data_IF_431361572487
#
_entry.id   IF_431361572487
#
_cell.length_a   1.000
_cell.length_b   1.000
_cell.length_c   1.000
_cell.angle_alpha   90.00
_cell.angle_beta   90.00
_cell.angle_gamma   90.00
#
_symmetry.space_group_name_H-M   'P 1'
#
loop_
_entity.id
_entity.type
_entity.pdbx_description
1 polymer ?
#
# COMPACT_ATOMS: atom_id res chain seq x y z
N UNK A 1 -18.25 -23.35 -18.32
CA UNK A 1 -18.35 -21.90 -18.56
C UNK A 1 -18.54 -21.10 -17.70
N UNK A 2 -17.95 -20.21 -17.17
CA UNK A 2 -18.59 -19.98 -15.74
C UNK A 2 -19.74 -18.99 -16.31
N UNK A 3 -20.97 -19.23 -15.35
CA UNK A 3 -22.07 -18.27 -15.47
C UNK A 3 -21.97 -16.80 -15.84
N UNK A 4 -20.86 -16.27 -15.22
CA UNK A 4 -20.13 -14.70 -15.54
C UNK A 4 -19.86 -14.33 -16.90
N UNK A 5 -19.02 -15.39 -17.71
CA UNK A 5 -18.51 -15.05 -18.82
C UNK A 5 -19.18 -14.93 -19.95
N UNK A 6 -20.74 -15.89 -19.33
CA UNK A 6 -21.37 -15.29 -20.65
C UNK A 6 -22.30 -14.09 -20.90
N UNK A 7 -22.29 -13.64 -19.31
CA UNK A 7 -23.01 -12.22 -19.19
C UNK A 7 -22.31 -11.18 -20.22
N UNK A 8 -20.86 -10.92 -20.86
CA UNK A 8 -19.94 -10.20 -21.71
C UNK A 8 -19.75 -9.09 -20.42
N UNK A 9 -19.77 -9.39 -19.58
CA UNK A 9 -20.06 -7.98 -18.73
C UNK A 9 -18.64 -7.17 -17.94
N UNK A 10 -17.22 -7.84 -19.19
CA UNK A 10 -15.88 -7.32 -19.04
C UNK A 10 -15.13 -7.52 -17.45
N UNK A 11 -14.91 -8.40 -17.10
CA UNK A 11 -14.66 -8.83 -16.16
C UNK A 11 -13.36 -8.33 -15.24
N UNK A 12 -12.03 -8.00 -16.47
CA UNK A 12 -10.99 -7.23 -16.16
C UNK A 12 -11.44 -5.44 -15.74
N UNK A 13 -12.45 -4.99 -16.96
CA UNK A 13 -12.25 -3.44 -17.11
C UNK A 13 -13.67 -2.97 -16.17
N UNK A 14 -14.34 -3.62 -15.59
CA UNK A 14 -15.61 -3.22 -14.51
C UNK A 14 -15.34 -3.18 -13.35
N UNK A 15 -14.10 -4.39 -13.16
CA UNK A 15 -13.59 -4.62 -11.38
C UNK A 15 -12.68 -4.25 -11.32
N UNK A 16 -12.33 -2.79 -10.92
CA UNK A 16 -10.95 -2.68 -10.33
C UNK A 16 -10.39 -2.84 -9.25
N UNK A 17 -8.98 -2.71 -9.21
CA UNK A 17 -8.28 -3.01 -8.34
C UNK A 17 -8.27 -2.21 -7.25
N UNK A 18 -8.90 -2.56 -6.30
CA UNK A 18 -9.16 -1.93 -4.94
C UNK A 18 -7.59 -1.01 -4.45
N UNK A 19 -7.67 0.08 -4.72
CA UNK A 19 -6.27 1.02 -4.33
C UNK A 19 -5.94 0.42 -2.74
N UNK A 20 -7.36 0.69 -1.31
CA UNK A 20 -7.39 -0.23 -0.32
C UNK A 20 -6.05 -1.42 -0.11
N UNK A 21 -6.93 -2.37 -0.57
CA UNK A 21 -6.02 -3.88 -0.10
C UNK A 21 -4.93 -4.27 -1.59
N UNK A 22 -4.87 -3.00 -2.40
CA UNK A 22 -3.89 -3.55 -3.55
C UNK A 22 -2.44 -2.87 -3.16
N UNK A 23 -2.82 -1.10 -2.91
CA UNK A 23 -1.51 -0.60 -2.75
C UNK A 23 -1.25 -0.58 -1.40
N UNK A 24 -1.87 -0.11 -0.45
CA UNK A 24 -1.75 0.27 0.84
C UNK A 24 -1.53 -0.72 1.50
N UNK A 25 -2.57 -1.44 2.00
CA UNK A 25 -2.54 -2.78 2.67
C UNK A 25 -1.96 -3.77 2.14
N UNK A 26 -1.64 -4.66 0.72
CA UNK A 26 -0.82 -4.73 0.00
C UNK A 26 0.35 -4.42 -0.09
N UNK A 27 0.85 -3.39 -1.02
CA UNK A 27 2.58 -3.27 -1.85
C UNK A 27 3.14 -2.59 -0.68
N UNK A 28 2.56 -1.65 -0.21
CA UNK A 28 3.18 -0.74 0.76
C UNK A 28 3.51 -1.32 2.38
N UNK A 29 2.65 -2.17 3.03
CA UNK A 29 2.60 -2.87 4.00
C UNK A 29 3.54 -4.18 3.93
N UNK A 30 3.49 -4.93 2.33
CA UNK A 30 4.65 -5.82 2.20
C UNK A 30 5.98 -5.61 2.35
N UNK A 31 6.25 -4.35 1.34
CA UNK A 31 7.17 -3.50 1.36
C UNK A 31 8.26 -3.03 2.50
N UNK A 32 7.23 -2.63 3.58
CA UNK A 32 7.65 -1.78 5.01
C UNK A 32 8.14 -3.47 5.52
N UNK A 33 7.50 -4.54 5.45
CA UNK A 33 7.73 -5.55 6.16
C UNK A 33 9.11 -6.26 5.81
N UNK A 34 9.78 -6.43 4.66
CA UNK A 34 10.39 -6.96 3.97
C UNK A 34 11.49 -6.11 4.09
N UNK A 35 11.59 -4.98 4.65
CA UNK A 35 12.90 -3.93 4.69
C UNK A 35 13.23 -4.57 6.38
N UNK A 36 12.73 -4.85 7.32
CA UNK A 36 12.97 -4.80 8.93
C UNK A 36 12.58 -6.14 9.36
N UNK A 37 11.73 -7.14 8.24
CA UNK A 37 11.64 -8.41 9.40
C UNK A 37 11.74 -9.62 8.51
N UNK A 38 12.38 -10.51 9.11
CA UNK A 38 12.73 -11.77 8.24
C UNK A 38 11.16 -11.93 7.63
N UNK A 39 11.43 -12.39 6.27
CA UNK A 39 10.27 -13.38 5.71
C UNK A 39 10.62 -14.53 5.06
N UNK A 40 10.12 -15.76 5.67
CA UNK A 40 9.94 -17.00 5.39
C UNK A 40 9.02 -17.57 4.33
N UNK A 41 9.42 -18.04 2.95
CA UNK A 41 9.02 -18.89 2.20
C UNK A 41 7.99 -19.52 2.43
N UNK A 42 6.89 -19.90 2.04
CA UNK A 42 6.04 -20.69 2.32
C UNK A 42 6.43 -21.78 1.39
N UNK A 43 6.95 -21.65 0.35
CA UNK A 43 7.25 -22.75 -0.76
C UNK A 43 8.26 -23.84 -0.57
N UNK A 44 9.48 -22.66 -0.47
CA UNK A 44 10.89 -23.32 -0.71
C UNK A 44 11.55 -23.14 1.28
N UNK A 45 10.65 -22.64 2.05
CA UNK A 45 11.21 -22.21 3.32
C UNK A 45 12.30 -21.49 3.56
N UNK A 46 12.79 -21.09 2.54
CA UNK A 46 13.86 -19.83 2.39
C UNK A 46 13.63 -18.80 3.23
N UNK A 47 14.34 -18.09 4.12
CA UNK A 47 14.12 -17.19 4.70
C UNK A 47 15.51 -15.91 3.98
N UNK A 48 14.56 -14.55 4.29
CA UNK A 48 14.86 -13.81 3.53
C UNK A 48 15.41 -12.58 4.93
N UNK A 49 16.32 -12.45 4.77
CA UNK A 49 16.48 -11.30 5.73
C UNK A 49 16.09 -10.26 5.52
N UNK A 50 15.91 -9.36 7.02
CA UNK A 50 15.69 -7.84 6.68
C UNK A 50 16.72 -7.03 5.67
N UNK A 51 15.91 -5.50 5.07
CA UNK A 51 17.12 -5.18 4.35
C UNK A 51 17.83 -4.52 4.88
N UNK A 52 17.30 -3.81 6.01
CA UNK A 52 17.61 -2.96 7.12
C UNK A 52 18.12 -3.45 8.67
N UNK A 53 19.27 -2.76 9.11
CA UNK A 53 19.43 -3.47 10.44
C UNK A 53 18.54 -2.61 11.59
N UNK A 54 18.57 -3.20 12.55
CA UNK A 54 17.30 -2.87 14.19
C UNK A 54 17.78 -1.23 14.00
N UNK A 55 19.35 -0.90 14.31
CA UNK A 55 19.64 0.65 14.39
C UNK A 55 19.00 1.47 13.28
N UNK A 56 19.39 1.07 12.04
CA UNK A 56 18.77 1.79 10.93
C UNK A 56 17.07 2.19 11.19
N UNK A 57 16.71 0.85 11.48
CA UNK A 57 14.93 0.42 12.12
C UNK A 57 14.46 1.88 13.02
N UNK A 58 15.67 2.19 13.80
CA UNK A 58 15.19 2.82 15.26
C UNK A 58 15.51 4.61 14.84
N UNK A 59 16.43 4.57 14.17
CA UNK A 59 16.63 5.95 13.26
C UNK A 59 15.26 6.51 11.94
N UNK A 60 15.22 5.45 11.42
CA UNK A 60 13.79 5.77 10.89
C UNK A 60 12.69 6.00 11.36
N UNK A 61 12.41 5.19 12.46
CA UNK A 61 11.37 5.32 13.62
C UNK A 61 10.87 6.73 14.25
N UNK A 62 12.59 6.84 14.48
CA UNK A 62 12.29 8.30 15.24
C UNK A 62 12.62 9.29 14.31
N UNK A 63 12.80 9.54 13.21
CA UNK A 63 12.48 10.33 11.89
C UNK A 63 10.80 10.70 11.49
N UNK A 64 10.54 9.33 11.32
CA UNK A 64 8.73 9.36 11.54
C UNK A 64 7.99 9.98 12.69
N UNK A 65 8.29 9.56 14.17
CA UNK A 65 7.94 10.18 15.28
C UNK A 65 8.21 11.65 15.05
N UNK A 66 9.49 12.24 15.04
CA UNK A 66 10.01 13.62 14.35
C UNK A 66 8.62 14.20 13.46
N UNK A 67 8.72 14.01 12.37
CA UNK A 67 7.47 14.78 11.74
C UNK A 67 5.99 14.60 12.28
N UNK A 68 5.51 14.35 13.30
CA UNK A 68 4.37 14.53 13.76
C UNK A 68 3.75 15.68 14.06
N UNK A 69 5.46 16.20 14.80
CA UNK A 69 4.89 17.84 14.74
C UNK A 69 4.75 18.59 13.46
N UNK A 70 5.20 18.10 12.09
CA UNK A 70 4.77 19.01 11.34
C UNK A 70 3.20 18.38 10.57
N UNK A 71 2.56 17.36 10.88
CA UNK A 71 1.72 17.10 10.47
C UNK A 71 0.74 17.70 10.69
N UNK A 72 -0.54 18.36 9.38
CA UNK A 72 -1.49 19.06 9.87
C UNK A 72 -2.61 17.96 10.74
N UNK A 73 -3.53 19.22 11.00
CA UNK A 73 -4.51 18.81 11.68
C UNK A 73 -5.93 17.74 11.31
N UNK A 74 -5.80 17.61 10.03
CA UNK A 74 -6.71 16.95 8.60
C UNK A 74 -6.04 14.95 8.59
N UNK A 75 -4.82 15.42 9.28
CA UNK A 75 -4.40 13.86 9.51
C UNK A 75 -4.97 12.92 10.52
N UNK A 76 -6.06 12.51 9.94
CA UNK A 76 -6.65 11.77 11.52
C UNK A 76 -6.00 10.50 12.22
N UNK A 77 -4.65 10.29 11.62
CA UNK A 77 -3.22 9.57 12.51
C UNK A 77 -2.02 10.16 12.83
N UNK A 78 -1.63 10.49 13.75
CA UNK A 78 0.16 10.50 13.57
C UNK A 78 0.64 9.26 13.15
N UNK A 79 2.22 9.67 12.51
CA UNK A 79 3.04 8.79 12.34
C UNK A 79 3.17 7.28 13.53
N UNK A 80 3.40 6.38 13.41
CA UNK A 80 3.86 5.64 14.29
C UNK A 80 5.09 5.49 13.56
N UNK A 81 5.79 4.41 14.66
CA UNK A 81 7.19 3.73 14.68
C UNK A 81 6.91 2.48 13.80
N UNK A 82 7.84 2.10 12.79
CA UNK A 82 8.21 1.34 11.73
C UNK A 82 7.67 -0.31 12.13
N UNK A 83 7.96 -0.55 13.61
CA UNK A 83 8.12 -1.58 14.60
C UNK A 83 6.42 -2.20 14.38
N UNK A 84 5.71 -1.20 14.59
CA UNK A 84 4.21 -1.37 14.56
C UNK A 84 3.10 -1.66 13.44
N UNK A 85 4.29 -1.62 12.36
CA UNK A 85 3.69 -1.52 10.86
C UNK A 85 2.53 -2.37 10.79
N UNK A 86 2.74 -3.68 11.23
CA UNK A 86 1.36 -4.83 11.42
C UNK A 86 0.04 -4.55 12.04
N UNK A 87 0.45 -3.57 12.74
CA UNK A 87 -1.03 -2.12 13.07
C UNK A 87 -1.56 -1.48 12.63
N UNK A 88 -0.63 -0.86 11.45
CA UNK A 88 -0.88 0.53 11.06
C UNK A 88 -2.41 -0.38 10.03
N UNK A 89 -3.20 0.62 10.49
CA UNK A 89 -4.61 0.83 9.04
C UNK A 89 -4.07 1.51 7.36
N UNK A 90 -5.26 1.28 6.61
CA UNK A 90 -4.38 1.91 5.37
C UNK A 90 -4.29 3.00 5.44
N UNK A 91 -4.91 4.00 5.86
CA UNK A 91 -4.63 5.26 6.31
C UNK A 91 -3.53 6.07 6.54
N UNK A 92 -2.91 5.39 7.58
CA UNK A 92 -1.62 4.97 8.10
C UNK A 92 -0.69 4.85 6.50
N UNK A 93 -0.73 3.50 6.01
CA UNK A 93 -0.09 3.30 4.82
C UNK A 93 0.20 3.75 3.41
N UNK A 94 -1.05 4.83 3.32
CA UNK A 94 -1.64 5.66 2.42
C UNK A 94 -1.09 6.95 3.09
N UNK A 95 -0.64 7.38 4.53
CA UNK A 95 -0.15 8.71 4.53
C UNK A 95 1.53 8.52 4.53
N UNK A 96 2.37 7.35 5.00
CA UNK A 96 3.47 6.71 4.38
C UNK A 96 4.01 6.89 3.32
N UNK A 97 3.12 6.13 2.34
CA UNK A 97 3.85 6.12 0.94
C UNK A 97 3.62 7.77 0.22
N UNK A 98 2.53 8.53 0.36
CA UNK A 98 2.61 9.69 -0.07
C UNK A 98 3.18 11.14 0.48
N UNK A 99 3.18 10.80 1.76
CA UNK A 99 4.05 12.38 2.94
C UNK A 99 5.10 11.63 3.77
N UNK A 100 5.15 10.54 4.42
CA UNK A 100 6.13 10.43 5.27
C UNK A 100 7.12 9.87 4.86
N UNK A 101 7.39 8.64 3.35
CA UNK A 101 8.29 8.22 3.12
C UNK A 101 9.13 8.82 2.70
N UNK A 102 9.41 10.04 2.69
CA UNK A 102 10.93 11.03 2.67
C UNK A 102 11.34 10.33 3.60
N UNK A 103 11.22 10.11 5.21
CA UNK A 103 12.21 9.72 6.00
C UNK A 103 13.07 8.93 5.42
N UNK A 104 12.77 7.63 4.58
CA UNK A 104 13.19 6.94 3.80
C UNK A 104 14.38 7.67 2.69
N UNK A 105 15.44 8.26 3.16
CA UNK A 105 16.60 8.89 2.19
C UNK A 105 17.49 7.69 1.25
N UNK A 106 18.52 7.93 1.06
CA UNK A 106 19.06 7.29 0.01
C UNK A 106 20.32 6.34 0.89
N UNK A 107 20.77 6.98 2.18
CA UNK A 107 21.68 6.53 2.94
C UNK A 107 20.38 5.29 4.00
N UNK A 108 19.51 5.25 3.99
CA UNK A 108 18.68 4.46 5.03
C UNK A 108 18.31 3.15 4.40
N UNK A 109 17.93 3.17 2.65
CA UNK A 109 18.31 1.92 2.24
C UNK A 109 19.70 1.48 1.37
N UNK A 110 19.70 0.22 0.84
CA UNK A 110 20.45 -0.19 -0.05
C UNK A 110 20.50 0.95 -1.50
N UNK A 111 21.00 1.00 -1.97
CA UNK A 111 20.78 2.58 -3.28
C UNK A 111 19.74 1.76 -4.64
N UNK A 112 19.96 0.15 -4.84
CA UNK A 112 18.64 -0.49 -5.59
C UNK A 112 17.26 -0.18 -5.18
N UNK A 113 17.44 -0.67 -3.52
CA UNK A 113 16.29 -0.73 -2.83
C UNK A 113 15.08 0.36 -2.73
N UNK A 114 16.30 1.52 -2.25
CA UNK A 114 15.91 2.99 -2.54
C UNK A 114 15.25 3.54 -3.43
N UNK A 115 15.45 3.10 -4.84
CA UNK A 115 15.35 3.68 -6.44
C UNK A 115 14.01 2.76 -6.08
N UNK A 116 13.83 1.92 -6.08
CA UNK A 116 12.67 0.99 -6.30
C UNK A 116 11.66 1.43 -5.25
N UNK A 117 11.92 1.55 -4.15
CA UNK A 117 10.26 2.40 -3.88
C UNK A 117 10.40 4.04 -3.97
N UNK A 118 11.14 4.44 -4.67
CA UNK A 118 11.54 5.59 -5.22
C UNK A 118 10.26 5.62 -6.62
N UNK A 119 10.27 4.38 -7.37
CA UNK A 119 9.66 4.16 -8.41
C UNK A 119 7.77 3.85 -7.83
N UNK A 120 7.75 3.22 -7.01
CA UNK A 120 6.68 3.48 -6.35
C UNK A 120 5.93 4.48 -5.49
N UNK A 121 6.31 5.66 -5.10
CA UNK A 121 6.30 6.55 -4.23
C UNK A 121 5.73 7.29 -5.52
N UNK A 122 6.62 7.45 -6.44
CA UNK A 122 6.61 8.28 -7.52
C UNK A 122 5.26 8.13 -8.43
N UNK A 123 4.82 7.14 -8.60
CA UNK A 123 3.54 6.56 -9.13
C UNK A 123 2.40 6.47 -8.79
N UNK A 124 2.57 6.33 -7.50
CA UNK A 124 0.82 6.44 -6.38
C UNK A 124 1.29 7.85 -6.10
N UNK A 125 2.01 8.83 -6.47
CA UNK A 125 1.62 10.45 -6.07
C UNK A 125 1.02 10.92 -7.47
N UNK A 126 1.29 10.25 -8.31
CA UNK A 126 0.96 11.06 -9.71
C UNK A 126 -0.46 10.40 -9.90
N UNK A 127 -0.79 9.06 -9.28
CA UNK A 127 -1.79 8.35 -9.52
C UNK A 127 -3.08 8.87 -8.47
N UNK A 128 -2.58 9.22 -7.27
CA UNK A 128 -3.48 9.98 -6.46
C UNK A 128 -4.03 11.41 -6.71
N UNK A 129 -3.24 11.93 -7.05
CA UNK A 129 -3.57 13.40 -7.30
C UNK A 129 -4.20 14.11 -8.38
N UNK A 130 -5.51 14.63 -8.18
CA UNK A 130 -6.39 14.65 -9.43
C UNK A 130 -5.76 15.43 -10.56
N UNK A 131 -5.25 16.54 -10.40
CA UNK A 131 -4.52 17.23 -11.44
C UNK A 131 -3.08 16.67 -11.94
N UNK A 132 -2.46 15.76 -11.07
CA UNK A 132 -1.25 15.34 -12.34
C UNK A 132 -1.59 13.84 -13.05
N UNK A 133 -2.54 13.14 -12.57
CA UNK A 133 -3.09 11.68 -13.12
C UNK A 133 -3.44 11.58 -14.26
N UNK A 134 -4.49 12.63 -14.91
CA UNK A 134 -4.28 12.47 -16.46
C UNK A 134 -3.55 12.79 -17.59
N UNK A 135 -2.50 14.16 -17.05
CA UNK A 135 -1.49 13.80 -17.89
C UNK A 135 -0.14 12.90 -17.79
N UNK A 136 -0.04 12.19 -16.61
CA UNK A 136 0.88 11.37 -16.27
C UNK A 136 0.55 9.54 -16.21
N UNK A 137 -0.78 9.23 -16.35
CA UNK A 137 -0.95 7.95 -16.22
C UNK A 137 0.26 7.35 -17.38
N UNK A 138 0.34 7.67 -18.60
CA UNK A 138 1.54 6.46 -19.05
C UNK A 138 2.90 6.44 -18.47
N UNK A 139 3.23 7.80 -18.08
CA UNK A 139 4.46 7.36 -17.05
C UNK A 139 4.16 6.81 -15.51
N UNK A 140 3.38 7.05 -15.27
CA UNK A 140 3.17 6.42 -13.81
C UNK A 140 2.80 5.04 -14.14
N UNK A 141 2.41 4.17 -15.10
CA UNK A 141 2.30 2.91 -15.79
C UNK A 141 3.24 2.51 -16.13
N UNK A 142 4.70 3.05 -16.68
CA UNK A 142 6.04 2.96 -16.24
C UNK A 142 6.76 2.66 -15.45
N UNK A 143 6.76 3.45 -14.62
CA UNK A 143 7.52 3.72 -13.19
C UNK A 143 6.99 2.23 -12.75
N UNK A 144 5.68 2.03 -12.75
CA UNK A 144 4.90 1.02 -11.49
C UNK A 144 5.35 -0.40 -12.71
N UNK A 145 5.55 -0.05 -13.73
CA UNK A 145 6.33 -2.07 -14.86
C UNK A 145 7.39 -1.56 -14.53
N UNK A 146 8.30 -0.99 -14.14
CA UNK A 146 9.68 -0.98 -13.74
C UNK A 146 10.24 -1.35 -12.30
N UNK A 147 9.14 -0.91 -11.80
CA UNK A 147 9.09 -1.54 -9.90
C UNK A 147 9.20 -2.46 -9.77
N UNK A 148 7.85 -3.28 -10.81
CA UNK A 148 7.52 -4.77 -10.70
C UNK A 148 8.92 -5.33 -11.26
N UNK A 149 9.50 -5.19 -12.16
CA UNK A 149 10.78 -5.74 -12.68
C UNK A 149 11.77 -5.89 -11.86
N UNK A 150 12.24 -4.47 -11.43
CA UNK A 150 13.11 -4.26 -10.30
C UNK A 150 13.18 -5.47 -8.68
N UNK A 151 11.50 -5.04 -8.63
CA UNK A 151 11.24 -6.34 -7.51
C UNK A 151 11.84 -7.09 -7.43
N UNK A 152 11.39 -8.10 -8.54
CA UNK A 152 11.78 -9.42 -8.17
C UNK A 152 13.01 -10.04 -8.37
N UNK A 153 13.84 -8.93 -9.55
CA UNK A 153 15.54 -9.42 -8.59
C UNK A 153 15.48 -8.85 -7.36
N UNK A 154 15.88 -7.80 -7.06
CA UNK A 154 15.82 -7.56 -5.26
C UNK A 154 15.34 -8.03 -4.18
N UNK A 155 14.00 -8.47 -4.36
CA UNK A 155 13.60 -9.31 -3.16
C UNK A 155 13.04 -10.75 -3.25
N UNK A 156 13.31 -11.06 -4.84
CA UNK A 156 13.08 -12.52 -4.92
C UNK A 156 11.88 -12.87 -5.66
N UNK A 157 11.63 -14.27 -6.82
CA UNK A 157 10.47 -14.52 -7.77
C UNK A 157 9.81 -14.70 -6.41
N UNK A 158 9.58 -15.54 -5.54
CA UNK A 158 9.37 -16.09 -4.18
C UNK A 158 8.08 -15.17 -3.66
N UNK A 159 8.59 -13.58 -3.59
CA UNK A 159 7.89 -12.67 -3.36
C UNK A 159 6.84 -12.07 -4.36
N UNK A 160 7.11 -12.12 -5.55
CA UNK A 160 5.96 -12.01 -6.76
C UNK A 160 4.56 -12.67 -6.26
N UNK A 161 3.55 -12.05 -5.71
CA UNK A 161 2.51 -12.26 -5.12
C UNK A 161 1.56 -11.82 -5.78
N UNK A 162 0.24 -12.02 -6.00
CA UNK A 162 -0.51 -11.31 -6.45
C UNK A 162 -0.31 -9.76 -6.68
N UNK A 163 -0.79 -9.33 -6.00
CA UNK A 163 -0.65 -7.97 -5.48
C UNK A 163 0.46 -7.14 -6.16
N UNK A 164 1.95 -7.77 -6.18
CA UNK A 164 3.05 -7.21 -6.47
C UNK A 164 2.62 -7.05 -8.34
N UNK A 165 2.30 -7.76 -8.86
CA UNK A 165 1.99 -8.64 -9.92
C UNK A 165 0.70 -7.32 -10.77
N UNK A 166 -0.64 -6.98 -9.84
CA UNK A 166 -1.75 -6.90 -10.31
C UNK A 166 -1.17 -5.16 -10.05
N UNK A 167 -0.44 -4.51 -9.32
CA UNK A 167 -0.14 -2.91 -9.32
C UNK A 167 0.43 -2.37 -10.07
N UNK A 168 0.72 -3.07 -11.42
CA UNK A 168 0.98 -2.40 -12.61
C UNK A 168 0.06 -2.38 -13.46
N UNK A 169 -1.52 -2.97 -13.00
CA UNK A 169 -2.26 -2.85 -13.63
C UNK A 169 -3.74 -1.15 -13.48
N UNK A 170 -3.29 -0.75 -11.99
CA UNK A 170 -3.71 -0.12 -11.53
C UNK A 170 -3.72 1.63 -12.26
N UNK A 171 -3.09 1.69 -12.97
CA UNK A 171 -3.22 2.93 -13.84
C UNK A 171 -3.71 2.83 -14.83
N UNK A 172 -4.40 1.33 -15.22
CA UNK A 172 -5.43 1.34 -16.38
C UNK A 172 -6.76 1.63 -15.53
N UNK A 173 -7.22 0.99 -14.34
CA UNK A 173 -8.33 1.68 -13.12
C UNK A 173 -7.79 3.66 -13.14
N UNK A 174 -7.01 3.51 -12.76
CA UNK A 174 -7.17 5.23 -12.30
C UNK A 174 -6.88 5.83 -14.12
N UNK A 175 -7.31 5.38 -15.03
CA UNK A 175 -7.86 5.86 -16.39
C UNK A 175 -9.24 6.11 -16.59
N UNK A 176 -9.73 5.10 -16.33
CA UNK A 176 -10.97 4.49 -16.61
C UNK A 176 -12.11 5.08 -15.22
N UNK A 177 -11.33 5.21 -13.82
CA UNK A 177 -12.37 5.52 -12.50
C UNK A 177 -11.88 6.58 -12.51
N UNK A 178 -10.85 7.44 -12.33
CA UNK A 178 -10.49 8.71 -11.82
C UNK A 178 -8.90 8.11 -10.84
N UNK A 179 -8.68 9.28 -10.13
CA UNK A 179 -7.75 9.14 -9.15
C UNK A 179 -7.96 8.03 -8.20
N UNK A 180 -7.16 7.69 -7.57
CA UNK A 180 -6.79 6.75 -6.65
C UNK A 180 -7.77 6.95 -5.51
N UNK A 181 -8.06 7.58 -5.35
CA UNK A 181 -9.02 7.84 -3.89
C UNK A 181 -10.69 7.49 -4.42
N UNK A 182 -10.68 7.82 -5.94
CA UNK A 182 -11.98 7.89 -6.68
C UNK A 182 -12.87 6.56 -6.79
N UNK A 183 -12.48 5.60 -6.53
CA UNK A 183 -12.46 3.86 -6.35
C UNK A 183 -12.19 3.29 -5.36
N UNK A 184 -11.95 3.77 -4.38
CA UNK A 184 -10.57 3.46 -3.12
C UNK A 184 -12.05 2.42 -2.14
N UNK A 185 -11.87 1.30 -1.62
CA UNK A 185 -12.79 0.85 -0.73
C UNK A 185 -12.43 1.51 1.11
N UNK A 186 -11.64 2.74 1.01
CA UNK A 186 -11.36 3.34 2.49
C UNK A 186 -13.06 3.96 2.90
N UNK A 187 -14.09 4.44 2.47
CA UNK A 187 -15.41 4.69 2.67
C UNK A 187 -16.16 3.54 2.77
N UNK A 188 -15.87 2.58 2.88
CA UNK A 188 -16.70 1.33 2.70
C UNK A 188 -16.09 0.82 4.13
N UNK A 189 -14.97 0.44 4.35
CA UNK A 189 -14.42 -0.27 5.31
C UNK A 189 -15.01 0.90 6.97
N UNK A 190 -14.44 1.73 6.50
CA UNK A 190 -14.96 3.20 7.84
C UNK A 190 -16.02 2.93 8.20
N UNK A 191 -17.39 2.74 7.02
CA UNK A 191 -18.73 2.90 7.67
C UNK A 191 -19.16 1.33 8.04
N UNK A 192 -18.18 0.36 7.71
CA UNK A 192 -18.61 -1.32 7.72
C UNK A 192 -18.38 -1.32 9.41
N UNK A 193 -16.97 -0.45 9.52
CA UNK A 193 -16.57 -0.51 11.38
C UNK A 193 -17.91 0.21 12.06
N UNK A 194 -18.02 1.08 11.57
CA UNK A 194 -19.39 2.45 12.10
C UNK A 194 -20.78 1.04 12.86
N UNK A 195 -20.87 0.39 11.80
CA UNK A 195 -22.22 -0.64 11.76
C UNK A 195 -21.83 -1.61 12.40
N UNK A 196 -20.88 -2.34 12.35
CA UNK A 196 -20.53 -3.31 13.33
C UNK A 196 -20.48 -2.79 15.16
N UNK A 197 -20.45 -1.52 14.98
CA UNK A 197 -20.04 -0.92 16.48
C UNK A 197 -21.83 -0.63 17.03
N UNK A 198 -22.68 -0.30 16.01
CA UNK A 198 -23.92 0.25 16.38
C UNK A 198 -24.68 -1.54 16.19
N UNK A 199 -24.53 -2.65 15.80
CA UNK A 199 -25.02 -4.00 15.91
C UNK A 199 -24.36 -4.62 17.04
N UNK A 200 -23.46 -4.19 17.58
CA UNK A 200 -22.68 -4.89 18.92
C UNK A 200 -23.31 -3.83 19.76
N UNK A 201 -23.77 -2.75 19.96
CA UNK A 201 -24.52 -2.00 20.95
C UNK A 201 -25.85 -2.42 21.01
N UNK A 202 -26.60 -2.36 19.98
CA UNK A 202 -28.04 -2.78 19.92
C UNK A 202 -28.15 -4.59 20.76
N UNK A 203 -26.96 -5.88 19.87
CA UNK A 203 -26.84 -6.62 20.67
C UNK A 203 -27.25 -6.50 21.97
N UNK A 204 -26.43 -6.07 22.74
CA UNK A 204 -25.67 -5.77 24.01
C UNK A 204 -27.27 -4.94 25.17
N UNK A 205 -27.64 -4.16 23.91
CA UNK A 205 -29.11 -3.36 24.33
C UNK A 205 -30.47 -4.64 24.27
N UNK A 206 -30.54 -5.35 23.54
CA UNK A 206 -31.45 -6.47 23.54
C UNK A 206 -31.61 -7.57 24.48
N UNK A 207 -30.38 -7.85 24.99
CA UNK A 207 -29.84 -8.60 25.89
C UNK A 207 -29.38 -10.33 25.73
N UNK A 208 -29.30 -10.19 24.80
CA UNK A 208 -28.84 -12.15 24.01
C UNK A 208 -27.00 -11.60 24.07
N UNK A 209 -26.43 -11.67 25.37
CA UNK A 209 -25.48 -11.66 25.56
C UNK A 209 -25.09 -12.87 26.97
#
# INVERSE_FOLDING_TARGET
VSPVTACKLGLISNFPLDPLHLVYLGEVKKLIGMWFRNRRSKTSGLVYPPVLTTSTVEEVSRRLLSLNAYLPAEFSQRGRILQEYDSWKGAEFRQFILYLGIVIRKDTLPSSHWKNFLLLFTAVRYLSCPHLCVSNIGFAKQLLRLFVRKFQVLYGKEQMVYNVHSIMHIADDVQRYGPLDSFSSFPFESYLSKFRKMLQLYIRWIGVA
#
